data_IF_919097171185
#
_entry.id   IF_919097171185
#
_cell.length_a   1.000
_cell.length_b   1.000
_cell.length_c   1.000
_cell.angle_alpha   90.00
_cell.angle_beta   90.00
_cell.angle_gamma   90.00
#
_symmetry.space_group_name_H-M   'P 1'
#
loop_
_entity.id
_entity.type
_entity.pdbx_description
1 polymer ?
#
# COMPACT_ATOMS: atom_id res chain seq x y z
N UNK A 1 10.77 -9.87 -19.84
CA UNK A 1 10.30 -8.69 -20.14
C UNK A 1 9.66 -7.63 -19.01
N UNK A 2 9.38 -8.27 -18.02
CA UNK A 2 8.82 -7.65 -17.00
C UNK A 2 9.46 -6.05 -16.44
N UNK A 3 10.72 -5.93 -16.65
CA UNK A 3 11.66 -4.72 -16.23
C UNK A 3 11.32 -3.72 -17.78
N UNK A 4 11.07 -4.08 -18.75
CA UNK A 4 10.80 -3.05 -19.56
C UNK A 4 10.53 -1.90 -19.24
N UNK A 5 10.40 -0.78 -19.77
CA UNK A 5 9.74 0.49 -19.68
C UNK A 5 8.62 0.41 -20.62
N UNK A 6 7.36 1.08 -20.03
CA UNK A 6 6.01 0.79 -20.61
C UNK A 6 5.49 -0.53 -20.62
N UNK A 7 6.35 -1.82 -20.25
CA UNK A 7 5.75 -2.77 -20.02
C UNK A 7 4.89 -3.15 -19.03
N UNK A 8 3.25 -3.44 -18.99
CA UNK A 8 2.06 -3.51 -18.40
C UNK A 8 1.91 -5.46 -18.13
N UNK A 9 1.10 -5.45 -17.06
CA UNK A 9 0.75 -6.57 -16.44
C UNK A 9 -0.78 -6.04 -16.05
N UNK A 10 -1.61 -6.76 -16.70
CA UNK A 10 -2.78 -6.17 -16.28
C UNK A 10 -3.94 -7.81 -16.02
N UNK A 11 -4.43 -7.06 -14.73
CA UNK A 11 -5.14 -8.82 -14.15
C UNK A 11 -6.47 -8.04 -13.58
N UNK A 12 -7.57 -8.99 -14.46
CA UNK A 12 -9.26 -8.74 -14.31
C UNK A 12 -9.07 -9.44 -13.02
N UNK A 13 -10.14 -9.75 -12.26
CA UNK A 13 -11.03 -10.33 -11.60
C UNK A 13 -12.28 -10.29 -11.90
N UNK A 14 -12.89 -11.62 -12.75
CA UNK A 14 -13.81 -12.01 -12.97
C UNK A 14 -14.24 -13.50 -12.41
N UNK A 15 -15.58 -13.61 -11.60
CA UNK A 15 -15.97 -14.76 -10.78
C UNK A 15 -15.13 -15.05 -9.44
N UNK A 16 -13.83 -14.67 -9.15
CA UNK A 16 -12.87 -14.63 -8.59
C UNK A 16 -13.29 -14.36 -6.70
N UNK A 17 -13.10 -15.81 -6.16
CA UNK A 17 -13.37 -15.17 -4.58
C UNK A 17 -12.48 -16.52 -4.10
N UNK A 18 -12.48 -15.04 -2.69
CA UNK A 18 -10.65 -16.29 -1.77
C UNK A 18 -11.66 -15.87 -0.33
N UNK A 19 -11.62 -16.83 0.55
CA UNK A 19 -12.00 -16.97 1.83
C UNK A 19 -13.18 -16.28 1.67
N UNK A 20 -14.68 -16.88 0.76
CA UNK A 20 -15.89 -16.36 1.12
C UNK A 20 -16.01 -14.46 0.56
N UNK A 21 -14.80 -14.00 0.03
CA UNK A 21 -14.65 -12.49 -0.33
C UNK A 21 -14.81 -12.78 -1.82
N UNK A 22 -15.85 -11.81 -2.48
CA UNK A 22 -15.64 -11.82 -3.99
C UNK A 22 -15.06 -10.65 -4.08
N UNK A 23 -13.72 -10.64 -5.20
CA UNK A 23 -13.09 -9.82 -5.58
C UNK A 23 -13.43 -9.25 -7.27
N UNK A 24 -14.06 -7.72 -7.40
CA UNK A 24 -13.72 -7.37 -9.04
C UNK A 24 -12.96 -6.20 -9.10
N UNK A 25 -12.78 -6.42 -10.04
CA UNK A 25 -12.03 -4.97 -10.57
C UNK A 25 -10.92 -5.49 -10.93
N UNK A 26 -10.14 -3.98 -11.57
CA UNK A 26 -8.94 -4.61 -12.32
C UNK A 26 -7.43 -3.51 -11.82
N UNK A 27 -6.65 -4.56 -12.15
CA UNK A 27 -5.40 -3.93 -11.31
C UNK A 27 -4.08 -3.80 -12.69
N UNK A 28 -3.94 -2.83 -12.64
CA UNK A 28 -2.98 -2.55 -13.78
C UNK A 28 -1.37 -2.31 -13.31
N UNK A 29 -0.53 -2.88 -13.58
CA UNK A 29 0.92 -2.50 -13.07
C UNK A 29 1.87 -2.31 -14.53
N UNK A 30 2.22 -0.84 -14.44
CA UNK A 30 3.07 -0.61 -15.59
C UNK A 30 4.54 -0.17 -15.25
N UNK A 31 5.71 -0.73 -15.85
CA UNK A 31 6.69 -0.54 -15.23
C UNK A 31 7.02 0.77 -15.71
N UNK A 32 7.64 1.72 -14.86
CA UNK A 32 7.98 2.99 -15.41
C UNK A 32 8.99 3.59 -15.67
N UNK A 33 10.19 3.05 -14.80
CA UNK A 33 11.62 3.45 -15.05
C UNK A 33 12.31 2.03 -14.47
N UNK A 34 13.94 2.07 -14.97
CA UNK A 34 14.67 0.94 -14.80
C UNK A 34 16.11 2.19 -14.56
N UNK A 35 16.71 1.85 -13.20
CA UNK A 35 18.08 2.43 -12.72
C UNK A 35 19.45 1.63 -12.38
N UNK A 36 20.64 1.59 -12.94
CA UNK A 36 21.55 0.73 -12.31
C UNK A 36 22.63 1.43 -11.67
N UNK A 37 22.00 2.73 -11.71
CA UNK A 37 22.98 4.20 -10.56
C UNK A 37 22.49 4.86 -9.81
N UNK A 38 22.67 5.28 -9.12
CA UNK A 38 23.30 4.66 -8.24
C UNK A 38 23.31 3.07 -7.38
N UNK A 39 21.72 3.02 -7.26
CA UNK A 39 21.65 1.57 -7.29
C UNK A 39 20.71 0.80 -8.55
N UNK A 40 20.49 -0.17 -8.20
CA UNK A 40 19.82 -1.24 -9.17
C UNK A 40 18.79 -0.72 -8.41
N UNK A 41 17.58 -0.27 -9.35
CA UNK A 41 16.23 -0.05 -9.37
C UNK A 41 15.12 0.47 -9.94
N UNK A 42 13.97 -0.27 -9.79
CA UNK A 42 12.85 -0.55 -10.50
C UNK A 42 11.45 0.42 -9.93
N UNK A 43 11.01 1.50 -10.97
CA UNK A 43 9.69 2.02 -10.52
C UNK A 43 8.75 1.47 -11.36
N UNK A 44 7.52 1.17 -11.02
CA UNK A 44 6.12 1.22 -11.42
C UNK A 44 4.91 1.86 -10.91
N UNK A 45 4.13 2.14 -12.13
CA UNK A 45 3.04 2.87 -11.85
C UNK A 45 1.79 1.50 -11.51
N UNK A 46 0.87 1.75 -10.79
CA UNK A 46 -0.21 0.69 -10.31
C UNK A 46 -1.37 1.04 -9.93
N UNK A 47 -1.96 0.75 -10.77
CA UNK A 47 -3.58 1.61 -10.54
C UNK A 47 -4.36 0.37 -10.39
N UNK A 48 -5.32 0.58 -9.51
CA UNK A 48 -6.92 -0.36 -8.96
C UNK A 48 -7.77 0.75 -9.89
N UNK A 49 -8.79 0.08 -10.34
CA UNK A 49 -9.43 0.94 -11.17
C UNK A 49 -11.22 -0.12 -11.08
N UNK A 50 -12.27 0.48 -10.35
CA UNK A 50 -13.67 -0.55 -9.78
C UNK A 50 -13.05 -1.32 -8.78
N UNK A 51 -12.05 -1.64 -7.71
CA UNK A 51 -11.64 -2.17 -7.30
C UNK A 51 -13.05 -2.46 -6.38
N UNK A 52 -13.45 -3.93 -5.95
CA UNK A 52 -14.52 -4.19 -5.01
C UNK A 52 -14.61 -5.14 -4.34
N UNK A 53 -14.70 -5.46 -2.88
CA UNK A 53 -14.73 -6.68 -2.33
C UNK A 53 -16.30 -6.92 -1.67
N UNK A 54 -16.95 -8.03 -2.31
CA UNK A 54 -18.06 -8.48 -1.32
C UNK A 54 -17.45 -9.33 -0.42
N UNK A 55 -18.36 -8.97 0.74
CA UNK A 55 -18.29 -10.23 1.90
C UNK A 55 -19.36 -10.89 1.90
N UNK A 56 -19.64 -12.19 2.75
CA UNK A 56 -20.23 -12.98 2.71
C UNK A 56 -21.87 -12.26 3.51
N UNK A 57 -22.15 -11.41 4.41
CA UNK A 57 -22.78 -10.78 4.63
C UNK A 57 -23.56 -9.30 3.68
N UNK A 58 -23.05 -10.06 2.71
CA UNK A 58 -23.20 -8.97 1.13
C UNK A 58 -22.82 -7.63 1.38
N UNK A 59 -21.76 -6.85 2.50
CA UNK A 59 -21.30 -5.84 2.91
C UNK A 59 -20.38 -5.55 1.72
N UNK A 60 -19.70 -4.48 1.54
CA UNK A 60 -18.98 -4.14 -0.03
C UNK A 60 -17.55 -3.08 0.72
N UNK A 61 -16.73 -3.41 0.11
CA UNK A 61 -15.55 -2.08 0.34
C UNK A 61 -15.51 -2.15 -1.14
N UNK A 62 -15.11 -0.75 -1.52
CA UNK A 62 -14.45 -0.09 -2.79
C UNK A 62 -13.12 0.53 -2.38
N UNK A 63 -12.49 0.40 -3.66
CA UNK A 63 -11.43 0.89 -4.16
C UNK A 63 -10.72 1.45 -4.97
N UNK A 64 -10.59 2.49 -5.33
CA UNK A 64 -10.14 2.96 -6.74
C UNK A 64 -8.22 3.57 -5.99
N UNK A 65 -7.18 3.28 -7.01
CA UNK A 65 -5.76 3.66 -6.71
C UNK A 65 -4.92 4.02 -7.32
N UNK A 66 -4.00 5.00 -7.62
CA UNK A 66 -3.26 5.40 -8.20
C UNK A 66 -1.86 5.60 -7.27
N UNK A 67 -0.83 4.42 -7.38
CA UNK A 67 0.47 4.20 -6.54
C UNK A 67 1.75 4.14 -6.98
N UNK A 68 2.65 4.91 -7.03
CA UNK A 68 3.93 4.37 -7.60
C UNK A 68 4.31 3.72 -6.00
N UNK A 69 5.23 2.42 -7.15
CA UNK A 69 5.93 1.72 -6.26
C UNK A 69 7.41 1.75 -6.29
N UNK A 70 8.57 2.19 -5.73
CA UNK A 70 9.76 1.93 -6.56
C UNK A 70 10.60 0.91 -5.37
N UNK A 71 11.19 -0.33 -5.93
CA UNK A 71 11.84 -1.44 -5.35
C UNK A 71 13.51 -1.07 -5.76
N UNK A 72 14.12 -0.91 -4.65
CA UNK A 72 15.57 -0.40 -4.63
C UNK A 72 16.22 -1.54 -3.94
N UNK A 73 17.05 -2.50 -5.06
CA UNK A 73 17.50 -3.64 -4.85
C UNK A 73 18.92 -3.25 -4.04
N UNK A 74 18.81 -3.90 -2.78
CA UNK A 74 20.05 -4.18 -1.63
C UNK A 74 21.45 -5.30 -2.27
N UNK A 75 22.56 -5.19 -2.11
CA UNK A 75 23.59 -6.19 -2.02
C UNK A 75 23.31 -7.24 -1.91
N UNK A 76 22.25 -7.85 -1.00
CA UNK A 76 21.90 -8.77 -0.04
C UNK A 76 20.81 -8.63 -0.29
N UNK A 77 19.73 -9.89 -0.29
CA UNK A 77 18.31 -9.74 -0.41
C UNK A 77 17.32 -8.80 0.97
N UNK A 78 18.02 -8.92 2.08
CA UNK A 78 17.49 -8.33 3.45
C UNK A 78 17.60 -6.62 2.91
N UNK A 79 18.68 -6.18 2.03
CA UNK A 79 18.81 -4.60 1.82
C UNK A 79 17.94 -4.12 0.95
N UNK A 80 17.02 -4.88 0.29
CA UNK A 80 15.75 -4.93 -0.67
C UNK A 80 14.84 -3.73 0.18
N UNK A 81 14.89 -2.74 -0.53
CA UNK A 81 13.50 -1.73 -0.07
C UNK A 81 12.60 -1.35 -1.09
N UNK A 82 11.07 -1.54 -0.40
CA UNK A 82 10.18 -1.14 -1.27
C UNK A 82 9.26 0.29 -0.97
N UNK A 83 9.86 1.29 -1.75
CA UNK A 83 8.97 2.63 -1.61
C UNK A 83 7.28 2.70 -2.47
N UNK A 84 6.70 3.32 -1.41
CA UNK A 84 5.01 3.34 -2.03
C UNK A 84 4.96 4.93 -2.11
N UNK A 85 4.13 5.57 -2.89
CA UNK A 85 3.63 6.90 -2.91
C UNK A 85 2.62 6.98 -3.46
N UNK A 86 1.61 7.62 -3.39
CA UNK A 86 0.63 8.06 -3.97
C UNK A 86 -0.67 8.42 -2.72
N UNK A 87 -2.03 7.29 -3.70
CA UNK A 87 -3.43 7.70 -2.96
C UNK A 87 -4.24 6.29 -3.33
N UNK A 88 -5.31 6.32 -2.40
CA UNK A 88 -6.12 5.57 -3.08
C UNK A 88 -7.71 6.00 -2.16
N UNK A 89 -8.83 6.01 -3.40
CA UNK A 89 -9.83 6.73 -2.22
C UNK A 89 -11.21 5.13 -2.48
N UNK A 90 -12.62 5.15 -2.16
CA UNK A 90 -13.27 4.18 -2.18
C UNK A 90 -14.57 4.53 -0.79
N UNK A 91 -15.09 3.25 -1.22
CA UNK A 91 -16.18 3.17 0.40
C UNK A 91 -16.06 2.41 1.29
N UNK A 92 -15.89 2.18 2.32
CA UNK A 92 -16.11 1.21 3.46
C UNK A 92 -17.35 0.63 3.86
N UNK A 93 -17.15 -0.48 4.43
CA UNK A 93 -18.21 -1.43 4.73
C UNK A 93 -19.50 -1.02 4.97
N UNK A 94 -19.01 0.71 5.50
CA UNK A 94 -20.23 1.20 6.46
C UNK A 94 -20.62 2.29 5.47
N UNK A 95 -20.75 2.10 4.13
CA UNK A 95 -20.50 3.33 2.89
C UNK A 95 -20.50 4.76 2.76
N UNK A 96 -19.32 4.76 4.27
CA UNK A 96 -18.68 6.14 4.04
C UNK A 96 -17.72 6.06 2.66
N UNK A 97 -17.52 7.61 2.66
CA UNK A 97 -16.18 7.59 1.89
C UNK A 97 -15.11 7.37 2.59
N UNK A 98 -14.06 7.42 1.85
CA UNK A 98 -12.73 7.39 2.15
C UNK A 98 -11.59 7.91 1.24
N UNK A 99 -10.50 8.56 1.76
CA UNK A 99 -9.45 8.80 1.18
C UNK A 99 -8.06 8.59 1.98
N UNK A 100 -7.27 7.94 1.10
CA UNK A 100 -5.90 7.88 2.01
C UNK A 100 -4.49 8.26 0.84
N UNK A 101 -4.13 8.96 1.74
CA UNK A 101 -3.21 9.91 0.47
C UNK A 101 -2.08 9.73 1.45
N UNK A 102 -0.69 8.82 0.92
CA UNK A 102 0.78 9.05 1.69
C UNK A 102 1.44 10.34 1.28
N UNK A 103 1.70 11.14 2.82
CA UNK A 103 2.01 12.30 2.88
C UNK A 103 3.72 12.00 2.89
N UNK A 104 4.20 10.85 3.69
CA UNK A 104 5.54 10.85 3.54
C UNK A 104 5.47 9.37 2.57
N UNK A 105 6.72 9.11 1.55
CA UNK A 105 6.74 7.83 1.11
C UNK A 105 6.61 6.76 2.50
N UNK A 106 5.56 5.60 2.22
CA UNK A 106 5.67 4.03 2.80
C UNK A 106 6.83 3.90 2.44
N UNK A 107 7.87 2.88 3.38
CA UNK A 107 8.88 2.02 3.26
C UNK A 107 8.85 0.88 3.82
N UNK A 108 8.85 0.11 2.89
CA UNK A 108 9.01 -1.80 3.59
C UNK A 108 10.21 -1.78 3.26
N UNK A 109 10.63 -2.61 4.40
CA UNK A 109 12.09 -3.18 4.19
C UNK A 109 12.13 -5.02 4.12
N UNK A 110 12.77 -5.33 3.29
CA UNK A 110 12.75 -7.13 3.21
C UNK A 110 12.81 -7.63 4.23
N UNK A 111 14.14 -7.12 5.16
CA UNK A 111 14.34 -7.25 6.24
C UNK A 111 13.49 -7.66 7.41
N UNK A 112 12.45 -6.48 7.59
CA UNK A 112 11.20 -6.62 8.39
C UNK A 112 10.34 -7.96 7.93
N UNK A 113 10.08 -7.96 6.95
CA UNK A 113 9.66 -9.48 5.90
C UNK A 113 9.99 -10.53 6.31
N UNK A 114 11.24 -10.97 6.50
CA UNK A 114 11.76 -11.86 7.09
C UNK A 114 11.36 -12.37 8.36
N UNK A 115 11.69 -11.10 9.43
CA UNK A 115 10.84 -11.42 10.46
C UNK A 115 8.95 -11.64 10.71
N UNK A 116 8.38 -11.50 9.71
CA UNK A 116 7.03 -11.54 9.71
C UNK A 116 6.39 -10.35 9.51
N UNK A 117 7.05 -9.14 10.01
CA UNK A 117 6.25 -7.52 9.87
C UNK A 117 6.11 -7.09 8.37
N UNK A 118 4.68 -7.65 7.82
CA UNK A 118 4.35 -7.00 6.77
C UNK A 118 4.18 -5.35 6.71
N UNK A 119 4.69 -4.84 7.55
CA UNK A 119 4.09 -3.03 7.46
C UNK A 119 5.26 -2.08 6.81
N UNK A 120 5.07 -0.90 6.64
CA UNK A 120 5.56 -0.64 6.45
C UNK A 120 6.61 0.10 8.00
N UNK A 121 7.70 0.30 7.73
CA UNK A 121 8.62 1.20 8.99
C UNK A 121 8.83 2.14 9.08
N UNK A 122 8.68 2.71 7.72
CA UNK A 122 8.78 4.05 7.76
C UNK A 122 7.38 5.06 7.29
N UNK A 123 7.47 6.24 7.32
CA UNK A 123 6.56 6.85 6.42
C UNK A 123 5.32 7.12 7.05
N UNK A 124 4.18 8.13 6.22
CA UNK A 124 3.11 8.51 7.23
C UNK A 124 2.00 8.80 5.85
N UNK A 125 0.58 8.34 6.49
CA UNK A 125 -0.42 8.40 5.24
C UNK A 125 -1.77 9.44 5.97
N UNK A 126 -2.12 9.71 5.64
CA UNK A 126 -3.32 10.74 5.61
C UNK A 126 -5.14 10.14 5.31
N UNK A 127 -5.23 9.60 6.10
CA UNK A 127 -7.14 8.95 5.75
C UNK A 127 -7.74 9.70 6.48
N UNK A 128 -8.70 9.94 5.69
CA UNK A 128 -9.95 10.89 5.47
C UNK A 128 -11.24 9.83 5.27
N UNK A 129 -12.17 9.84 6.25
CA UNK A 129 -13.49 9.33 6.47
C UNK A 129 -14.17 10.18 6.62
N UNK A 130 -15.22 10.55 5.32
CA UNK A 130 -16.14 11.52 5.67
C UNK A 130 -15.54 12.70 5.57
N UNK A 131 -15.71 13.20 7.11
CA UNK A 131 -14.76 14.90 7.30
C UNK A 131 -13.54 14.64 8.57
N UNK A 132 -13.31 12.83 8.56
CA UNK A 132 -12.91 13.10 9.74
C UNK A 132 -11.20 12.72 9.65
N UNK A 133 -10.24 13.92 9.40
CA UNK A 133 -8.69 13.40 9.27
C UNK A 133 -7.89 12.67 10.08
N UNK A 134 -7.43 10.98 9.83
CA UNK A 134 -6.58 10.40 10.29
C UNK A 134 -5.37 10.25 9.92
N UNK A 135 -4.14 10.85 11.13
CA UNK A 135 -2.56 10.63 10.28
C UNK A 135 -2.49 9.29 10.97
N UNK A 136 -1.85 8.45 9.85
CA UNK A 136 -0.95 7.14 10.39
C UNK A 136 0.14 7.14 10.14
N UNK A 137 0.85 7.31 10.85
CA UNK A 137 2.58 7.59 11.16
C UNK A 137 2.85 6.13 11.54
N UNK A 138 4.33 5.57 10.58
CA UNK A 138 4.30 4.26 10.16
C UNK A 138 5.96 3.72 10.92
N UNK A 139 6.61 4.92 11.20
CA UNK A 139 8.22 5.55 11.23
C UNK A 139 8.88 6.48 10.80
N UNK A 140 9.64 7.13 11.55
CA UNK A 140 10.82 8.02 10.71
C UNK A 140 11.49 7.57 10.46
N UNK A 141 12.64 8.52 9.55
CA UNK A 141 13.28 7.82 8.69
C UNK A 141 14.63 7.03 9.52
N UNK A 142 14.92 5.80 8.90
CA UNK A 142 15.77 4.82 10.00
C UNK A 142 15.12 4.03 11.12
N UNK A 143 13.58 3.85 10.84
CA UNK A 143 12.97 3.14 12.05
C UNK A 143 13.26 1.69 12.08
N UNK A 144 13.22 1.28 13.07
CA UNK A 144 13.46 -0.32 12.80
C UNK A 144 12.11 -1.17 12.50
N UNK A 145 12.56 -2.27 12.30
CA UNK A 145 11.44 -3.47 12.20
C UNK A 145 10.31 -3.71 13.62
N UNK A 146 9.35 -2.41 13.46
CA UNK A 146 8.24 -3.13 14.78
C UNK A 146 6.78 -3.13 14.39
N UNK A 147 5.89 -3.37 14.65
CA UNK A 147 4.22 -3.75 14.69
C UNK A 147 3.66 -2.51 15.24
N UNK A 148 4.25 -1.54 15.61
CA UNK A 148 3.40 -0.23 16.31
C UNK A 148 3.44 0.90 14.78
N UNK A 149 2.24 1.49 14.98
CA UNK A 149 1.88 2.40 14.41
C UNK A 149 1.04 3.51 15.18
N UNK A 150 1.87 4.40 15.37
CA UNK A 150 0.80 6.09 15.66
C UNK A 150 -0.19 6.71 15.27
N UNK A 151 -1.58 6.34 15.66
CA UNK A 151 -2.53 7.16 14.80
C UNK A 151 -2.80 8.39 15.61
N UNK A 152 -2.61 9.11 14.83
CA UNK A 152 -3.19 10.56 15.41
C UNK A 152 -4.99 11.17 15.10
N UNK A 153 -5.80 11.24 15.98
CA UNK A 153 -7.68 11.79 15.82
C UNK A 153 -7.78 12.78 16.23
N UNK A 154 -8.16 13.79 15.87
CA UNK A 154 -8.66 15.39 16.30
C UNK A 154 -7.99 15.52 17.32
N UNK A 155 -6.44 15.28 17.01
CA UNK A 155 -5.19 15.95 18.20
C UNK A 155 -5.38 14.70 19.07
N UNK A 156 -5.22 13.46 19.37
CA UNK A 156 -5.12 12.67 20.25
C UNK A 156 -4.47 11.37 19.45
N UNK A 157 -2.81 11.34 20.05
CA UNK A 157 -2.23 10.23 19.57
C UNK A 157 -2.39 8.99 20.19
N UNK A 158 -2.32 7.85 19.51
CA UNK A 158 -2.31 6.39 20.36
C UNK A 158 -1.83 5.31 19.21
N UNK A 159 -0.75 5.29 19.95
CA UNK A 159 0.33 3.53 19.65
C UNK A 159 -1.06 2.45 19.80
N UNK A 160 -0.51 1.89 18.34
CA UNK A 160 -1.64 0.36 17.83
C UNK A 160 -0.69 -0.75 17.62
N UNK A 161 -0.53 -1.51 18.34
CA UNK A 161 0.11 -2.76 17.82
C UNK A 161 -0.83 -3.35 16.99
N UNK A 162 -0.35 -3.93 16.12
CA UNK A 162 -0.86 -4.57 14.72
C UNK A 162 -0.49 -6.15 14.34
N UNK A 163 -1.54 -6.93 14.61
CA UNK A 163 -1.49 -8.67 14.34
C UNK A 163 -0.91 -8.89 15.73
N UNK A 164 -1.42 -8.66 16.79
CA UNK A 164 -1.69 -9.04 17.84
C UNK A 164 -2.70 -10.66 18.07
#
# INVERSE_FOLDING_TARGET
LRFIPNSKTITTFDGYEVNGVKIEGTRTVTTSSFTLTPALAVSFVVKDVDGKATFSDQTTITRNATHTHTITFGTTIGGTTWKVEGQANGKTRTNNDYVFAISRPLIFKTECAFNGIALPSEGEALLTLGSIPILINYGDEGAECDKVVTVLVNGQSQNITIGS
#
